data_IF_056898991343
#
_entry.id   IF_056898991343
#
_cell.length_a   1.000
_cell.length_b   1.000
_cell.length_c   1.000
_cell.angle_alpha   90.00
_cell.angle_beta   90.00
_cell.angle_gamma   90.00
#
_symmetry.space_group_name_H-M   'P 1'
#
loop_
_entity.id
_entity.type
_entity.pdbx_description
1 polymer ?
#
# COMPACT_ATOMS: atom_id res chain seq x y z
N UNK A 1 -16.23 -6.89 -15.91
CA UNK A 1 -15.76 -6.08 -15.24
C UNK A 1 -15.15 -6.72 -13.99
N UNK A 2 -14.16 -6.68 -13.61
CA UNK A 2 -13.78 -7.84 -12.45
C UNK A 2 -14.24 -7.30 -11.03
N UNK A 3 -14.77 -7.95 -10.34
CA UNK A 3 -14.92 -7.10 -9.29
C UNK A 3 -14.60 -6.87 -7.88
N UNK A 4 -14.49 -5.91 -6.96
CA UNK A 4 -14.00 -5.59 -5.92
C UNK A 4 -13.63 -6.54 -5.11
N UNK A 5 -11.92 -7.17 -5.01
CA UNK A 5 -12.11 -8.51 -4.09
C UNK A 5 -11.31 -8.07 -2.51
N UNK A 6 -10.48 -6.62 -2.29
CA UNK A 6 -10.64 -6.25 -0.95
C UNK A 6 -10.27 -5.01 -1.38
N UNK A 7 -10.48 -3.95 -0.33
CA UNK A 7 -10.60 -3.19 0.35
C UNK A 7 -10.45 -2.61 1.70
N UNK A 8 -9.11 -1.32 1.78
CA UNK A 8 -8.94 -1.17 3.23
C UNK A 8 -9.37 0.47 3.23
N UNK A 9 -10.23 0.89 1.85
CA UNK A 9 -9.64 2.20 1.54
C UNK A 9 -10.99 2.78 2.52
N UNK A 10 -10.27 4.01 3.12
CA UNK A 10 -10.84 5.03 3.86
C UNK A 10 -11.49 4.60 5.35
N UNK A 11 -10.90 3.43 5.92
CA UNK A 11 -10.87 2.82 7.06
C UNK A 11 -11.73 1.93 6.78
N UNK A 12 -12.63 1.70 5.72
CA UNK A 12 -13.93 0.33 4.82
C UNK A 12 -12.71 -0.29 4.64
N UNK A 13 -13.08 -1.59 5.36
CA UNK A 13 -12.77 -3.02 5.46
C UNK A 13 -13.73 -3.94 4.26
N UNK A 14 -13.39 -4.13 2.78
CA UNK A 14 -14.36 -5.05 2.35
C UNK A 14 -13.79 -6.04 1.93
N UNK A 15 -14.36 -7.30 2.07
CA UNK A 15 -13.34 -8.36 1.40
C UNK A 15 -14.19 -9.32 0.61
N UNK A 16 -14.49 -9.21 -0.28
CA UNK A 16 -15.49 -10.10 -1.11
C UNK A 16 -15.17 -11.38 -1.37
N UNK A 17 -14.25 -11.68 -0.72
CA UNK A 17 -13.51 -13.25 -1.22
C UNK A 17 -13.87 -13.89 0.31
N UNK A 18 -14.53 -13.20 0.84
CA UNK A 18 -14.66 -13.89 2.61
C UNK A 18 -16.75 -14.05 2.45
N UNK A 19 -17.24 -13.00 1.47
CA UNK A 19 -18.36 -12.43 1.75
C UNK A 19 -19.13 -11.89 0.60
N UNK A 20 -19.45 -12.29 -0.20
CA UNK A 20 -20.12 -11.69 -1.47
C UNK A 20 -20.86 -10.97 -1.27
N UNK A 21 -21.83 -10.55 -0.35
CA UNK A 21 -22.91 -9.59 0.00
C UNK A 21 -21.99 -7.69 0.11
N UNK A 22 -20.43 -7.91 0.13
CA UNK A 22 -20.15 -6.95 0.53
C UNK A 22 -19.75 -6.21 -1.32
N UNK A 23 -20.40 -5.76 -2.34
CA UNK A 23 -20.26 -4.89 -2.61
C UNK A 23 -20.21 -3.72 -2.55
N UNK A 24 -18.92 -3.12 -1.88
CA UNK A 24 -18.69 -2.02 -1.05
C UNK A 24 -18.62 -1.37 -1.78
N UNK A 25 -19.58 -0.20 -2.06
CA UNK A 25 -19.54 0.89 -2.79
C UNK A 25 -18.63 2.14 -1.95
N UNK A 26 -16.89 1.86 -2.60
CA UNK A 26 -15.86 2.66 -1.71
C UNK A 26 -15.72 3.85 -2.93
N UNK A 27 -15.92 5.18 -2.02
CA UNK A 27 -15.97 6.33 -2.35
C UNK A 27 -14.30 6.14 -3.15
N UNK A 28 -14.13 6.35 -4.45
CA UNK A 28 -13.04 6.83 -4.98
C UNK A 28 -13.17 8.01 -5.14
N UNK A 29 -11.32 8.59 -5.60
CA UNK A 29 -11.24 9.93 -5.50
C UNK A 29 -11.93 10.13 -7.16
N UNK A 30 -12.39 11.66 -7.34
CA UNK A 30 -13.35 12.04 -8.46
C UNK A 30 -12.27 11.82 -9.79
N UNK A 31 -10.94 12.35 -9.63
CA UNK A 31 -10.30 11.99 -10.64
C UNK A 31 -9.80 10.20 -11.38
N UNK A 32 -10.19 9.19 -10.85
CA UNK A 32 -10.29 8.28 -10.69
C UNK A 32 -11.75 7.39 -11.09
N UNK A 33 -13.06 8.33 -11.27
CA UNK A 33 -14.34 7.72 -11.43
C UNK A 33 -14.44 7.58 -12.72
N UNK A 34 -13.86 8.68 -13.44
CA UNK A 34 -14.21 8.95 -15.20
C UNK A 34 -13.73 8.24 -16.15
N UNK A 35 -13.69 6.72 -15.49
CA UNK A 35 -13.99 5.69 -16.75
C UNK A 35 -12.28 4.45 -17.31
N UNK A 36 -11.22 5.20 -16.23
CA UNK A 36 -9.92 4.42 -15.94
C UNK A 36 -9.69 3.18 -15.46
N UNK A 37 -9.91 2.19 -16.16
CA UNK A 37 -9.86 0.88 -15.65
C UNK A 37 -8.39 0.74 -15.17
N UNK A 38 -8.35 0.44 -13.71
CA UNK A 38 -7.19 -0.07 -12.86
C UNK A 38 -7.47 -1.54 -12.45
N UNK A 39 -6.57 -2.35 -11.79
CA UNK A 39 -6.58 -3.58 -11.62
C UNK A 39 -6.70 -3.50 -9.64
N UNK A 40 -6.14 -2.60 -9.29
CA UNK A 40 -5.50 -2.01 -8.06
C UNK A 40 -5.23 -0.81 -7.35
N UNK A 41 -5.18 -0.17 -6.34
CA UNK A 41 -5.37 1.30 -5.92
C UNK A 41 -4.41 1.11 -4.64
N UNK A 42 -3.58 1.53 -4.36
CA UNK A 42 -2.68 2.28 -3.08
C UNK A 42 -2.37 3.47 -3.16
N UNK A 43 -2.47 4.04 -1.43
CA UNK A 43 -2.73 5.03 -1.55
C UNK A 43 -2.29 5.57 -0.02
N UNK A 44 -2.80 6.66 0.62
CA UNK A 44 -2.57 7.52 1.65
C UNK A 44 -3.92 6.53 2.69
N UNK A 45 -4.77 6.44 2.18
CA UNK A 45 -6.48 5.79 2.77
C UNK A 45 -6.48 4.81 2.45
N UNK A 46 -5.28 3.65 2.11
CA UNK A 46 -5.32 2.59 2.34
C UNK A 46 -5.49 1.67 0.94
N UNK A 47 -5.99 0.90 0.61
CA UNK A 47 -5.42 0.25 -1.21
C UNK A 47 -7.07 -0.78 -1.03
N UNK A 48 -7.28 -1.13 -2.64
CA UNK A 48 -8.65 -1.44 -2.96
C UNK A 48 -7.84 -2.35 -4.02
N UNK A 49 -8.57 -3.70 -4.73
CA UNK A 49 -7.84 -4.47 -5.36
C UNK A 49 -9.57 -5.19 -5.81
N UNK A 50 -9.00 -5.34 -7.39
CA UNK A 50 -10.37 -5.66 -8.44
C UNK A 50 -10.24 -6.63 -9.19
N UNK A 51 -8.86 -7.82 -8.69
CA UNK A 51 -8.59 -8.81 -9.51
C UNK A 51 -7.43 -8.52 -10.58
N UNK A 52 -6.19 -9.14 -10.88
CA UNK A 52 -5.03 -9.67 -11.41
C UNK A 52 -4.12 -8.28 -11.15
N UNK A 53 -4.17 -7.44 -10.09
CA UNK A 53 -3.18 -7.27 -9.53
C UNK A 53 -2.78 -7.96 -8.24
N UNK A 54 -1.26 -8.10 -8.32
CA UNK A 54 -0.58 -7.93 -6.97
C UNK A 54 -0.65 -7.18 -5.76
N UNK A 55 -0.96 -7.58 -4.77
CA UNK A 55 -1.06 -6.98 -3.64
C UNK A 55 0.53 -6.58 -2.99
N UNK A 56 1.36 -7.20 -2.97
CA UNK A 56 3.03 -7.06 -2.53
C UNK A 56 3.66 -6.13 -3.69
N UNK A 57 3.52 -6.36 -5.07
CA UNK A 57 3.77 -5.79 -6.01
C UNK A 57 3.23 -4.39 -5.88
N UNK A 58 2.13 -4.14 -6.26
CA UNK A 58 1.83 -2.59 -5.25
C UNK A 58 2.06 -2.05 -3.72
N UNK A 59 2.65 -2.55 -3.06
CA UNK A 59 2.78 -1.84 -1.97
C UNK A 59 4.83 -2.01 -2.39
N UNK A 60 5.33 -2.61 -2.71
CA UNK A 60 6.68 -2.36 -3.50
C UNK A 60 6.57 -0.78 -4.32
N UNK A 61 5.64 -0.75 -5.22
CA UNK A 61 5.48 0.18 -6.28
C UNK A 61 5.24 1.36 -5.17
N UNK A 62 4.40 1.51 -4.07
CA UNK A 62 4.13 2.76 -3.55
C UNK A 62 5.37 3.01 -2.20
N UNK A 63 6.38 2.46 -1.82
CA UNK A 63 7.19 2.18 -0.96
C UNK A 63 8.20 2.76 -1.92
N UNK A 64 8.47 2.79 -3.61
CA UNK A 64 9.47 2.89 -4.42
C UNK A 64 9.24 4.29 -4.45
N UNK A 65 7.66 4.56 -4.37
CA UNK A 65 7.22 6.47 -4.91
C UNK A 65 7.44 7.11 -3.54
N UNK A 66 7.02 6.33 -2.26
CA UNK A 66 7.51 7.25 -1.08
C UNK A 66 8.99 7.29 -1.26
N UNK A 67 9.72 6.53 -1.34
CA UNK A 67 11.22 6.77 -0.89
C UNK A 67 11.76 8.16 -2.24
N UNK A 68 11.29 7.98 -3.42
CA UNK A 68 11.65 9.16 -4.32
C UNK A 68 11.12 10.17 -3.91
N UNK A 69 10.07 10.38 -3.52
CA UNK A 69 9.75 11.74 -2.93
C UNK A 69 9.22 12.03 -1.66
N UNK A 70 10.95 11.49 -0.97
CA UNK A 70 11.02 11.80 0.85
C UNK A 70 11.77 13.39 0.80
N UNK A 71 11.57 14.12 1.45
CA UNK A 71 11.85 14.98 1.78
C UNK A 71 13.67 15.34 2.28
N UNK A 72 13.38 14.15 3.27
CA UNK A 72 14.78 13.65 3.78
C UNK A 72 14.91 13.78 4.75
N UNK A 73 13.49 14.50 5.38
CA UNK A 73 13.65 15.91 6.78
C UNK A 73 13.78 14.53 8.16
N UNK A 74 12.65 13.52 8.12
CA UNK A 74 12.56 12.30 9.21
C UNK A 74 13.33 11.51 8.98
N UNK A 75 14.36 11.23 10.10
CA UNK A 75 15.14 9.74 9.60
C UNK A 75 14.19 8.56 9.22
N UNK A 76 13.27 8.19 9.88
CA UNK A 76 12.55 6.83 9.81
C UNK A 76 11.72 6.67 8.41
N UNK A 77 11.35 8.07 7.88
CA UNK A 77 11.00 8.16 6.32
C UNK A 77 11.79 8.30 5.43
N UNK A 78 13.62 9.29 5.37
CA UNK A 78 14.48 9.00 4.90
C UNK A 78 14.88 7.71 4.28
N UNK A 79 15.52 6.93 5.25
CA UNK A 79 15.97 5.65 5.45
C UNK A 79 14.87 4.38 5.58
N UNK A 80 13.96 4.66 6.79
CA UNK A 80 13.20 3.31 6.77
C UNK A 80 11.98 2.57 5.32
N UNK A 81 11.75 4.54 4.71
CA UNK A 81 11.03 3.93 3.12
C UNK A 81 11.83 2.97 2.22
N UNK A 82 13.36 3.25 2.06
CA UNK A 82 14.56 2.53 1.59
C UNK A 82 14.56 0.69 1.38
N UNK A 83 14.16 0.85 3.00
CA UNK A 83 14.39 0.26 3.50
C UNK A 83 13.15 -1.44 3.23
N UNK A 84 11.96 -0.51 3.50
CA UNK A 84 10.75 -1.31 3.06
C UNK A 84 10.76 -1.50 1.36
N UNK A 85 11.12 -0.47 0.65
CA UNK A 85 11.15 -0.76 -0.76
C UNK A 85 12.22 -2.30 -1.44
N UNK A 86 13.60 -2.19 -0.28
CA UNK A 86 14.33 -3.38 -0.91
C UNK A 86 13.60 -4.50 -0.56
N UNK A 87 13.74 -4.47 1.07
CA UNK A 87 12.46 -5.90 1.74
C UNK A 87 11.37 -6.06 0.65
N UNK A 88 10.42 -5.73 0.11
CA UNK A 88 9.13 -5.67 -0.46
C UNK A 88 9.90 -6.37 -1.72
N UNK A 89 10.86 -5.80 -2.66
CA UNK A 89 11.61 -6.00 -4.12
C UNK A 89 11.95 -7.40 -3.78
N UNK A 90 13.13 -7.81 -2.75
CA UNK A 90 13.43 -9.16 -2.47
C UNK A 90 12.12 -9.92 -2.53
N UNK A 91 11.33 -10.01 -1.48
CA UNK A 91 9.79 -10.47 -1.34
C UNK A 91 8.94 -11.27 -2.87
N UNK A 92 8.79 -10.00 -3.68
CA UNK A 92 8.05 -10.00 -5.21
C UNK A 92 9.37 -10.88 -6.28
N UNK A 93 10.71 -10.71 -5.68
CA UNK A 93 11.59 -11.72 -6.86
C UNK A 93 11.80 -13.03 -6.12
N UNK A 94 10.93 -13.47 -5.46
CA UNK A 94 11.22 -14.81 -4.75
C UNK A 94 12.31 -15.03 -3.82
N UNK A 95 13.43 -13.85 -3.37
CA UNK A 95 14.33 -13.75 -2.92
C UNK A 95 14.50 -13.28 -1.14
N UNK A 96 12.95 -13.48 -0.66
CA UNK A 96 12.56 -12.45 0.54
C UNK A 96 12.41 -13.22 1.67
N UNK A 97 13.16 -13.07 2.84
CA UNK A 97 12.79 -14.28 4.19
C UNK A 97 11.30 -13.37 5.57
N UNK A 98 11.50 -14.15 5.91
CA UNK A 98 10.52 -13.96 7.08
C UNK A 98 10.57 -13.26 7.71
N UNK A 99 12.37 -12.60 8.18
CA UNK A 99 12.86 -11.60 8.27
C UNK A 99 12.64 -10.07 7.61
N UNK A 100 12.36 -10.45 6.45
CA UNK A 100 12.15 -9.27 5.50
C UNK A 100 10.99 -8.70 5.86
N UNK A 101 9.63 -9.70 6.20
CA UNK A 101 8.74 -9.24 6.48
C UNK A 101 8.10 -8.74 7.92
N UNK A 102 9.26 -9.24 8.57
CA UNK A 102 9.28 -8.47 10.28
C UNK A 102 9.67 -7.02 10.11
N UNK A 103 10.58 -6.94 9.64
CA UNK A 103 11.63 -5.32 9.33
C UNK A 103 10.53 -4.81 8.63
N UNK A 104 9.55 -5.15 7.39
CA UNK A 104 9.24 -4.36 6.43
C UNK A 104 7.43 -3.99 7.53
N UNK A 105 6.92 -5.00 8.64
CA UNK A 105 5.89 -4.60 9.19
C UNK A 105 6.34 -3.49 10.77
N UNK A 106 7.41 -3.32 10.80
CA UNK A 106 8.33 -2.66 12.38
C UNK A 106 8.74 -1.84 11.60
N UNK A 107 9.16 -1.41 10.66
CA UNK A 107 9.56 -0.19 9.52
C UNK A 107 8.05 0.59 9.32
N UNK A 108 6.68 -0.04 8.81
CA UNK A 108 6.04 0.43 8.35
C UNK A 108 5.28 0.94 9.83
N UNK A 109 4.94 0.72 10.75
CA UNK A 109 4.30 0.95 12.18
C UNK A 109 5.65 2.67 12.20
N UNK A 110 7.06 1.80 12.62
CA UNK A 110 7.58 3.08 12.46
C UNK A 110 7.18 4.36 12.00
N UNK A 111 7.17 4.25 10.42
CA UNK A 111 6.77 5.80 10.20
C UNK A 111 5.68 6.35 9.87
N UNK A 112 4.59 5.20 10.47
CA UNK A 112 2.87 5.64 10.59
C UNK A 112 3.41 7.17 12.19
N UNK A 113 3.80 5.94 12.97
CA UNK A 113 4.35 6.69 14.30
C UNK A 113 5.19 8.03 14.51
N UNK A 114 6.10 8.12 13.80
CA UNK A 114 7.39 8.74 13.80
C UNK A 114 7.90 10.20 12.10
N UNK A 115 6.85 9.68 11.56
CA UNK A 115 7.07 10.58 10.60
C UNK A 115 6.53 11.77 10.94
N UNK A 116 7.33 12.87 9.80
CA UNK A 116 6.71 14.75 10.70
C UNK A 116 5.47 14.67 9.90
N UNK A 117 5.10 14.03 8.54
CA UNK A 117 4.35 14.46 7.74
C UNK A 117 3.72 13.61 7.41
N UNK A 118 2.19 13.63 6.69
CA UNK A 118 1.19 12.53 6.23
C UNK A 118 1.76 11.72 5.06
N UNK A 119 2.43 12.32 3.93
CA UNK A 119 3.24 11.53 3.33
C UNK A 119 4.58 10.24 3.82
N UNK A 120 5.16 10.87 4.68
CA UNK A 120 5.78 9.84 5.43
C UNK A 120 4.81 8.74 6.19
N UNK A 121 4.06 9.03 6.75
CA UNK A 121 2.72 8.55 7.97
C UNK A 121 1.90 7.37 7.06
N UNK A 122 1.70 7.87 5.54
CA UNK A 122 1.10 7.08 4.36
C UNK A 122 1.41 5.59 4.58
N UNK A 123 2.93 5.23 4.52
CA UNK A 123 3.41 3.75 4.31
C UNK A 123 3.03 2.81 5.61
N UNK A 124 2.57 3.52 6.25
CA UNK A 124 2.25 2.69 7.34
C UNK A 124 0.95 1.72 8.03
#
# INVERSE_FOLDING_TARGET
MSGLLFSSWAGAKVDSRKSPAAEGDITLPKAMSDGTSFKGLMGWDGMAIWGGADPLDLARAFAEGLSKNSCGQCIPCRIGSRVIETSLSKICYGSGTEEDLATVAKLAGDLKNQAMCDLGQSCG
#
